data_IF_448236367239
#
_entry.id   IF_448236367239
#
_cell.length_a   1.000
_cell.length_b   1.000
_cell.length_c   1.000
_cell.angle_alpha   90.00
_cell.angle_beta   90.00
_cell.angle_gamma   90.00
#
_symmetry.space_group_name_H-M   'P 1'
#
loop_
_entity.id
_entity.type
_entity.pdbx_description
1 polymer ?
#
# COMPACT_ATOMS: atom_id res chain seq x y z
N UNK A 1 11.32 20.74 -24.79
CA UNK A 1 10.61 21.39 -23.06
C UNK A 1 10.25 19.65 -22.90
N UNK A 2 11.02 19.17 -21.95
CA UNK A 2 10.72 17.80 -21.43
C UNK A 2 9.01 17.76 -21.03
N UNK A 3 7.91 17.49 -21.36
CA UNK A 3 6.82 17.05 -20.01
C UNK A 3 7.38 16.31 -19.20
N UNK A 4 7.23 16.90 -18.19
CA UNK A 4 7.25 16.07 -16.93
C UNK A 4 6.63 15.15 -16.18
N UNK A 5 6.58 14.11 -16.36
CA UNK A 5 6.14 13.18 -15.99
C UNK A 5 5.96 13.35 -14.51
N UNK A 6 4.14 13.94 -14.65
CA UNK A 6 3.26 14.02 -13.66
C UNK A 6 2.85 12.57 -12.50
N UNK A 7 3.47 12.77 -11.75
CA UNK A 7 3.15 11.60 -10.28
C UNK A 7 1.79 11.59 -9.62
N UNK A 8 0.75 10.81 -10.32
CA UNK A 8 -0.73 11.59 -10.01
C UNK A 8 -0.69 10.80 -8.73
N UNK A 9 -0.18 9.51 -7.93
CA UNK A 9 -0.10 9.03 -7.06
C UNK A 9 0.96 8.35 -6.52
N UNK A 10 1.55 8.23 -5.12
CA UNK A 10 2.61 8.14 -4.44
C UNK A 10 2.73 7.07 -3.25
N UNK A 11 2.98 6.23 -3.00
CA UNK A 11 2.85 5.66 -1.97
C UNK A 11 3.80 5.29 -1.08
N UNK A 12 4.06 5.21 0.18
CA UNK A 12 5.25 4.17 1.12
C UNK A 12 4.67 3.53 1.43
N UNK A 13 4.97 2.33 1.42
CA UNK A 13 4.69 0.76 2.22
C UNK A 13 5.84 0.54 2.69
N UNK A 14 6.00 0.00 4.31
CA UNK A 14 6.46 -0.24 5.22
C UNK A 14 6.09 -2.22 5.46
N UNK A 15 6.86 -2.88 5.83
CA UNK A 15 6.40 -4.19 5.70
C UNK A 15 7.63 -5.04 7.18
N UNK A 16 6.98 -5.82 8.00
CA UNK A 16 7.48 -6.39 8.82
C UNK A 16 6.79 -7.72 9.67
N UNK A 17 7.68 -8.40 10.00
CA UNK A 17 7.42 -9.46 10.74
C UNK A 17 7.20 -9.33 12.03
N UNK A 18 5.80 -9.65 12.54
CA UNK A 18 5.72 -9.14 13.95
C UNK A 18 5.58 -10.71 15.26
N UNK A 19 5.68 -11.03 15.72
CA UNK A 19 5.69 -12.46 16.77
C UNK A 19 4.36 -12.13 17.81
N UNK A 20 3.35 -12.83 17.41
CA UNK A 20 2.23 -12.94 18.47
C UNK A 20 2.91 -13.55 19.41
N UNK A 21 1.75 -13.70 20.28
CA UNK A 21 1.98 -14.01 22.00
C UNK A 21 2.06 -15.68 22.01
N UNK A 22 1.37 -16.56 20.61
CA UNK A 22 1.83 -17.91 20.96
C UNK A 22 2.93 -18.27 20.32
N UNK A 23 3.72 -17.63 19.71
CA UNK A 23 5.00 -17.84 19.64
C UNK A 23 5.10 -17.71 17.46
N UNK A 24 4.00 -17.75 17.01
CA UNK A 24 3.72 -17.70 15.59
C UNK A 24 3.90 -15.86 14.98
N UNK A 25 4.64 -15.98 13.69
CA UNK A 25 5.04 -14.83 13.16
C UNK A 25 3.54 -14.45 12.34
N UNK A 26 3.47 -13.07 12.47
CA UNK A 26 3.01 -12.55 11.14
C UNK A 26 3.06 -11.20 10.54
N UNK A 27 3.07 -10.98 8.77
CA UNK A 27 3.01 -10.37 8.39
C UNK A 27 2.13 -8.66 8.79
N UNK A 28 2.63 -7.65 8.74
CA UNK A 28 2.40 -6.55 9.31
C UNK A 28 2.72 -5.16 8.44
N UNK A 29 2.35 -4.21 7.97
CA UNK A 29 2.31 -3.53 7.43
C UNK A 29 1.44 -2.19 7.23
N UNK A 30 2.38 -0.98 6.75
CA UNK A 30 1.27 0.50 6.30
C UNK A 30 1.47 0.65 5.31
N UNK A 31 0.72 1.35 4.90
CA UNK A 31 0.27 2.15 3.58
C UNK A 31 0.23 3.11 3.45
N UNK A 32 1.33 4.87 2.89
CA UNK A 32 1.52 6.09 3.42
C UNK A 32 0.44 6.26 2.02
N UNK A 33 -0.13 7.06 1.37
CA UNK A 33 -0.38 7.62 0.64
C UNK A 33 0.08 9.18 0.54
N UNK A 34 1.68 9.54 0.15
CA UNK A 34 2.20 10.37 0.21
C UNK A 34 1.22 11.92 0.23
N UNK A 35 0.08 12.17 -0.99
CA UNK A 35 -0.45 12.91 -1.03
C UNK A 35 -1.58 13.17 -0.56
N UNK A 36 -2.23 12.48 0.19
CA UNK A 36 -3.32 12.31 1.22
C UNK A 36 -3.01 12.56 2.43
N UNK A 37 -2.30 12.21 3.27
CA UNK A 37 -1.50 11.64 4.34
C UNK A 37 -2.42 11.03 4.97
N UNK A 38 -2.95 9.79 3.97
CA UNK A 38 -4.07 9.12 4.63
C UNK A 38 -2.72 7.79 4.75
N UNK A 39 -3.17 6.81 6.27
CA UNK A 39 -2.35 5.85 6.55
C UNK A 39 -3.06 4.67 6.30
N UNK A 40 -3.02 3.08 6.37
CA UNK A 40 -3.91 2.25 6.02
C UNK A 40 -3.22 0.88 6.64
N UNK A 41 -3.36 0.70 7.95
CA UNK A 41 -2.73 -0.85 8.20
C UNK A 41 -3.12 -2.12 7.28
N UNK A 42 -2.52 -2.74 7.66
CA UNK A 42 -2.84 -4.49 6.81
C UNK A 42 -1.98 -5.31 8.01
N UNK A 43 -2.61 -6.44 8.07
CA UNK A 43 -2.11 -7.72 9.10
C UNK A 43 -1.97 -8.47 8.39
N UNK A 44 -1.55 -8.65 7.17
CA UNK A 44 -1.53 -10.50 6.57
C UNK A 44 -0.77 -9.65 4.66
N UNK A 45 0.03 -10.59 4.12
CA UNK A 45 0.44 -9.73 3.05
C UNK A 45 -0.91 -9.81 1.45
N UNK A 46 -1.31 -10.76 2.10
CA UNK A 46 -3.10 -11.01 1.10
C UNK A 46 -3.69 -9.39 1.42
N UNK A 47 -3.92 -8.53 2.68
CA UNK A 47 -4.62 -7.29 2.51
C UNK A 47 -3.64 -6.52 1.63
N UNK A 48 -2.15 -6.59 1.52
CA UNK A 48 -1.77 -5.90 0.63
C UNK A 48 -1.87 -5.69 -0.43
N UNK A 49 -2.11 -7.48 -1.27
CA UNK A 49 -1.85 -7.55 -2.36
C UNK A 49 -3.59 -6.73 -2.69
N UNK A 50 -4.43 -7.27 -2.08
CA UNK A 50 -5.82 -6.45 -2.15
C UNK A 50 -5.90 -5.20 -2.32
N UNK A 51 -5.03 -4.11 -1.29
CA UNK A 51 -4.98 -2.86 -1.68
C UNK A 51 -4.45 -2.77 -3.18
N UNK A 52 -3.44 -3.43 -3.57
CA UNK A 52 -2.42 -2.87 -4.72
C UNK A 52 -3.54 -3.26 -5.71
N UNK A 53 -4.42 -4.46 -5.89
CA UNK A 53 -5.34 -4.39 -6.93
C UNK A 53 -6.43 -3.45 -6.73
N UNK A 54 -6.83 -3.05 -5.85
CA UNK A 54 -7.56 -1.74 -5.87
C UNK A 54 -7.03 -0.58 -6.44
N UNK A 55 -6.20 -0.52 -6.19
CA UNK A 55 -5.39 1.07 -6.63
C UNK A 55 -5.00 0.78 -8.61
N UNK A 56 -4.71 -0.49 -8.76
CA UNK A 56 -4.67 -1.02 -10.07
C UNK A 56 -5.73 -0.60 -10.50
N UNK A 57 -6.65 -1.63 -10.44
CA UNK A 57 -8.14 -1.33 -10.56
C UNK A 57 -8.91 -0.18 -11.04
N UNK A 58 -8.33 1.23 -10.25
CA UNK A 58 -8.92 2.19 -10.04
C UNK A 58 -8.00 3.30 -11.26
N UNK A 59 -7.10 2.78 -11.92
CA UNK A 59 -6.74 3.41 -12.73
C UNK A 59 -7.30 3.13 -14.43
N UNK A 60 -8.37 1.76 -14.09
CA UNK A 60 -8.82 1.70 -15.32
C UNK A 60 -10.49 2.15 -15.60
N UNK A 61 -10.89 2.82 -14.77
CA UNK A 61 -12.04 3.69 -14.48
C UNK A 61 -12.02 5.56 -15.00
N UNK A 62 -10.97 5.54 -15.13
CA UNK A 62 -10.45 7.76 -15.62
C UNK A 62 -9.86 7.49 -16.75
N UNK A 63 -10.08 6.43 -17.99
CA UNK A 63 -9.70 5.72 -19.21
C UNK A 63 -11.13 6.41 -20.05
#
# INVERSE_FOLDING_TARGET
>A
MSEGTHIYRSFLIRVWLQQEPDGRWKWMGEIHHLQKGVIHSFHSLEELVEFMMRVLAQKVQEL
#
